data_IF_622779686627
#
_entry.id   IF_622779686627
#
_cell.length_a   1.000
_cell.length_b   1.000
_cell.length_c   1.000
_cell.angle_alpha   90.00
_cell.angle_beta   90.00
_cell.angle_gamma   90.00
#
_symmetry.space_group_name_H-M   'P 1'
#
loop_
_entity.id
_entity.type
_entity.pdbx_description
1 polymer ?
#
# COMPACT_ATOMS: atom_id res chain seq x y z
N UNK A 1 6.21 -3.81 -0.92
CA UNK A 1 7.36 -2.43 -1.02
C UNK A 1 6.19 -1.18 -0.02
N UNK A 2 7.37 -0.33 0.17
CA UNK A 2 6.68 0.75 0.76
C UNK A 2 6.56 2.05 0.06
N UNK A 3 5.93 2.75 0.52
CA UNK A 3 5.97 4.06 -0.28
C UNK A 3 5.02 4.83 0.70
N UNK A 4 5.87 6.17 0.39
CA UNK A 4 5.86 7.50 1.32
C UNK A 4 5.74 8.89 0.25
N UNK A 5 4.55 9.20 -0.25
CA UNK A 5 3.85 10.71 -0.22
C UNK A 5 5.28 11.66 0.11
N UNK A 6 6.04 12.29 -0.80
CA UNK A 6 6.87 13.58 0.01
C UNK A 6 6.87 14.43 -1.04
N UNK A 7 6.98 15.66 -0.74
CA UNK A 7 7.22 16.68 -1.46
C UNK A 7 8.78 17.12 -1.66
N UNK A 8 9.23 17.46 -3.06
CA UNK A 8 10.76 17.63 -3.17
C UNK A 8 11.00 18.90 -2.72
N UNK A 9 11.90 19.40 -1.95
CA UNK A 9 12.38 20.88 -1.37
C UNK A 9 13.75 20.84 -1.66
N UNK A 10 14.75 20.63 -2.64
CA UNK A 10 15.98 20.88 -3.31
C UNK A 10 16.37 19.59 -4.38
N UNK A 11 17.11 19.79 -4.93
CA UNK A 11 17.80 18.91 -5.51
C UNK A 11 19.59 19.62 -6.20
N UNK A 12 20.17 18.65 -5.66
CA UNK A 12 21.76 19.15 -5.73
C UNK A 12 22.32 18.17 -6.91
N UNK A 13 23.00 18.37 -7.77
CA UNK A 13 23.47 17.71 -8.70
C UNK A 13 25.35 17.83 -8.91
N UNK A 14 26.03 17.26 -8.99
CA UNK A 14 27.39 16.64 -8.67
C UNK A 14 27.64 15.45 -9.73
N UNK A 15 28.84 15.68 -10.67
CA UNK A 15 29.35 14.31 -11.41
C UNK A 15 28.54 13.55 -11.55
N UNK A 16 27.16 13.20 -12.44
CA UNK A 16 26.06 12.37 -12.57
C UNK A 16 25.36 11.95 -11.49
N UNK A 17 25.50 12.51 -10.45
CA UNK A 17 25.05 12.05 -9.15
C UNK A 17 23.94 13.12 -8.67
N UNK A 18 22.30 12.93 -8.29
CA UNK A 18 22.22 13.86 -7.72
C UNK A 18 21.14 13.53 -6.42
N UNK A 19 21.71 14.52 -5.57
CA UNK A 19 20.81 14.23 -4.00
C UNK A 19 19.51 15.05 -4.10
N UNK A 20 18.69 14.42 -3.72
CA UNK A 20 17.45 15.21 -3.74
C UNK A 20 16.82 15.08 -2.52
N UNK A 21 16.89 16.05 -1.88
CA UNK A 21 15.93 16.55 -0.51
C UNK A 21 14.49 16.65 -0.29
N UNK A 22 13.83 15.66 0.57
CA UNK A 22 11.93 15.53 0.78
C UNK A 22 11.96 16.47 2.16
N UNK A 23 10.42 16.46 1.80
CA UNK A 23 9.90 16.35 2.80
C UNK A 23 8.37 15.20 2.93
N UNK A 24 8.22 14.90 4.07
CA UNK A 24 7.29 13.75 4.40
C UNK A 24 7.10 14.05 5.96
N UNK A 25 5.37 14.13 6.45
CA UNK A 25 5.25 14.37 7.87
C UNK A 25 5.79 15.07 8.77
N UNK A 26 6.69 16.44 8.13
CA UNK A 26 7.17 17.00 9.20
C UNK A 26 9.09 16.22 9.04
N UNK A 27 9.17 15.27 8.24
CA UNK A 27 10.52 14.82 8.37
C UNK A 27 10.93 14.98 7.38
N UNK A 28 12.84 15.11 7.30
CA UNK A 28 13.74 15.65 6.41
C UNK A 28 13.86 13.96 5.73
N UNK A 29 14.02 14.00 4.50
CA UNK A 29 14.75 12.85 3.85
C UNK A 29 15.28 13.25 2.78
N UNK A 30 16.51 12.26 2.37
CA UNK A 30 16.98 12.48 0.94
C UNK A 30 16.87 11.19 0.02
N UNK A 31 16.91 11.40 -1.30
CA UNK A 31 17.01 10.34 -2.02
C UNK A 31 18.24 10.83 -2.97
N UNK A 32 19.11 9.75 -3.16
CA UNK A 32 20.35 9.56 -4.13
C UNK A 32 20.00 8.67 -5.71
N UNK A 33 19.70 9.73 -6.44
CA UNK A 33 20.32 9.09 -7.69
C UNK A 33 21.48 9.67 -8.75
N UNK A 34 21.75 8.29 -9.12
CA UNK A 34 22.58 8.10 -10.08
C UNK A 34 22.83 8.00 -11.42
N UNK A 35 23.10 8.38 -12.58
CA UNK A 35 23.00 8.37 -13.74
C UNK A 35 22.23 9.73 -14.08
N UNK A 36 22.64 10.88 -13.06
CA UNK A 36 21.34 12.21 -13.00
C UNK A 36 22.42 13.09 -14.11
N UNK A 37 22.55 13.05 -15.12
CA UNK A 37 22.91 13.88 -16.09
C UNK A 37 22.05 15.13 -17.18
N UNK A 38 21.18 13.72 -17.19
CA UNK A 38 19.35 14.49 -17.26
C UNK A 38 18.43 14.21 -16.29
N UNK A 39 17.87 14.78 -15.53
CA UNK A 39 16.84 14.59 -14.58
C UNK A 39 15.38 14.72 -15.44
N UNK A 40 15.07 14.21 -15.17
CA UNK A 40 13.39 14.02 -15.38
C UNK A 40 12.81 15.19 -15.49
N UNK A 41 11.88 15.91 -16.15
CA UNK A 41 11.68 17.24 -16.12
C UNK A 41 10.31 17.48 -14.62
N UNK A 42 9.39 16.30 -14.61
CA UNK A 42 8.62 16.27 -13.26
C UNK A 42 9.85 16.04 -12.21
N UNK A 43 10.75 15.92 -11.93
CA UNK A 43 11.80 15.97 -11.04
C UNK A 43 12.23 17.18 -10.67
N UNK A 44 11.62 17.99 -9.86
CA UNK A 44 11.42 19.35 -9.43
C UNK A 44 11.24 19.89 -8.58
N UNK A 45 12.06 21.17 -7.61
CA UNK A 45 11.50 21.40 -6.45
C UNK A 45 10.17 21.83 -6.62
N UNK A 46 9.17 21.43 -5.28
CA UNK A 46 8.10 21.74 -5.23
C UNK A 46 7.12 20.42 -5.65
N UNK A 47 7.54 19.88 -6.47
CA UNK A 47 6.82 18.78 -7.18
C UNK A 47 6.21 17.22 -5.99
N UNK A 48 5.43 16.91 -5.86
CA UNK A 48 4.74 15.76 -5.23
C UNK A 48 5.20 14.09 -6.31
N UNK A 49 6.10 13.54 -4.82
CA UNK A 49 6.36 12.43 -5.63
C UNK A 49 6.18 11.03 -4.38
N UNK A 50 6.53 9.67 -4.81
CA UNK A 50 6.55 9.17 -3.73
C UNK A 50 7.94 8.82 -3.39
N UNK A 51 8.59 8.33 -2.76
CA UNK A 51 9.55 7.90 -1.58
C UNK A 51 9.56 6.00 -1.74
N UNK A 52 9.80 5.25 -2.87
CA UNK A 52 9.34 4.09 -2.68
C UNK A 52 11.04 3.17 -2.67
N UNK A 53 11.06 2.45 -1.19
CA UNK A 53 11.75 1.87 -1.07
C UNK A 53 11.01 -0.01 -0.98
N UNK A 54 12.32 -0.65 -0.55
CA UNK A 54 11.68 -2.25 -0.44
C UNK A 54 11.88 -2.62 1.15
N UNK A 55 11.09 -3.35 1.69
CA UNK A 55 10.92 -3.76 3.10
C UNK A 55 12.34 -4.18 3.50
N UNK A 56 13.75 -4.57 2.93
CA UNK A 56 14.86 -5.15 3.21
C UNK A 56 15.73 -4.41 3.57
N UNK A 57 15.57 -3.01 3.04
CA UNK A 57 16.33 -2.06 3.01
C UNK A 57 16.12 -1.04 4.18
N UNK A 58 14.91 -1.44 4.83
CA UNK A 58 14.77 -0.79 6.02
C UNK A 58 15.14 -1.04 7.69
N UNK A 59 15.87 -0.80 7.91
CA UNK A 59 16.71 -1.50 9.63
C UNK A 59 15.83 -0.75 10.70
N UNK A 60 15.98 -1.39 11.76
CA UNK A 60 15.21 -0.77 12.91
C UNK A 60 16.35 -0.51 13.95
N UNK A 61 16.49 0.67 14.70
CA UNK A 61 16.86 0.66 15.78
C UNK A 61 15.88 1.26 16.78
N UNK A 62 16.00 0.69 18.32
CA UNK A 62 15.53 0.53 19.81
C UNK A 62 16.78 1.97 20.17
N UNK A 63 15.90 2.59 20.69
CA UNK A 63 16.86 3.67 20.96
C UNK A 63 18.61 4.20 20.93
N UNK A 64 17.90 4.51 19.07
CA UNK A 64 19.22 5.05 18.59
C UNK A 64 19.86 6.17 19.11
N UNK A 65 21.46 6.28 19.45
CA UNK A 65 22.22 7.11 19.91
C UNK A 65 23.52 6.82 19.49
N UNK A 66 24.42 7.89 19.91
CA UNK A 66 25.57 7.85 18.52
C UNK A 66 25.46 8.85 17.36
N UNK A 67 26.44 8.75 16.40
CA UNK A 67 26.43 9.15 15.25
C UNK A 67 26.46 8.40 14.38
N UNK A 68 25.76 7.95 13.44
CA UNK A 68 25.37 6.91 12.01
C UNK A 68 24.56 7.72 10.91
N UNK A 69 25.43 6.98 9.56
CA UNK A 69 25.84 7.54 8.55
C UNK A 69 23.98 7.76 7.61
N UNK A 70 22.98 6.97 8.29
CA UNK A 70 21.82 6.51 8.22
C UNK A 70 21.12 8.05 8.24
N UNK A 71 20.67 8.48 7.06
CA UNK A 71 20.18 9.88 7.09
C UNK A 71 18.65 10.63 6.83
N UNK A 72 17.87 8.89 6.27
CA UNK A 72 16.35 8.78 6.64
C UNK A 72 16.03 8.23 7.74
N UNK A 73 15.57 8.60 8.33
CA UNK A 73 15.16 8.33 10.33
C UNK A 73 13.85 8.87 10.11
N UNK A 74 12.91 7.16 10.32
CA UNK A 74 11.58 7.67 10.72
C UNK A 74 11.10 7.52 11.80
N UNK A 75 10.79 8.22 12.94
CA UNK A 75 9.84 8.10 14.38
C UNK A 75 8.95 7.29 14.00
N UNK A 76 9.03 6.09 14.53
CA UNK A 76 7.73 5.37 14.19
C UNK A 76 7.38 4.03 15.61
N UNK A 77 6.30 3.41 15.26
CA UNK A 77 5.71 2.87 16.28
C UNK A 77 5.61 1.48 15.62
N UNK A 78 5.80 0.06 16.95
CA UNK A 78 5.49 -1.47 15.75
C UNK A 78 3.92 -1.19 16.56
N UNK A 79 3.35 -1.41 15.29
CA UNK A 79 2.30 -2.13 14.95
C UNK A 79 1.81 -3.38 14.90
N UNK A 80 2.61 -4.92 14.43
CA UNK A 80 2.87 -5.81 14.16
C UNK A 80 3.86 -6.50 13.65
N UNK A 81 4.37 -7.92 14.10
CA UNK A 81 5.09 -8.51 13.95
C UNK A 81 4.79 -9.80 13.70
N UNK A 82 5.05 -10.19 11.95
CA UNK A 82 4.85 -11.39 11.37
C UNK A 82 6.18 -12.23 11.55
N UNK A 83 6.42 -13.20 12.42
CA UNK A 83 7.62 -14.01 12.52
C UNK A 83 7.92 -15.35 11.74
N UNK A 84 9.16 -15.02 11.12
CA UNK A 84 8.96 -16.44 10.27
C UNK A 84 10.63 -17.12 11.03
N UNK A 85 10.70 -18.23 10.95
CA UNK A 85 12.32 -18.79 10.82
C UNK A 85 13.32 -17.63 10.91
N UNK A 86 13.74 -17.65 9.40
CA UNK A 86 14.58 -16.64 9.29
C UNK A 86 14.68 -15.11 9.25
N UNK A 87 13.24 -14.70 8.46
CA UNK A 87 13.29 -13.49 8.38
C UNK A 87 11.84 -12.83 8.98
N UNK A 88 11.74 -12.20 9.54
CA UNK A 88 10.66 -11.23 10.17
C UNK A 88 10.02 -9.93 9.29
N UNK A 89 8.62 -9.67 9.19
CA UNK A 89 8.17 -8.71 8.76
C UNK A 89 7.91 -7.85 9.63
N UNK A 90 7.84 -6.77 10.03
CA UNK A 90 7.73 -6.08 11.27
C UNK A 90 6.98 -4.78 10.05
N UNK A 91 5.67 -4.52 10.84
CA UNK A 91 4.68 -3.27 10.57
C UNK A 91 5.17 -2.69 11.09
N UNK A 92 5.05 -0.97 10.63
CA UNK A 92 5.17 0.06 11.68
C UNK A 92 4.69 1.20 11.32
N UNK A 93 4.13 1.91 12.32
CA UNK A 93 3.07 3.28 11.88
C UNK A 93 4.46 4.82 11.86
N UNK A 94 4.05 5.19 11.00
CA UNK A 94 5.22 6.50 10.41
C UNK A 94 3.72 7.54 10.42
N UNK A 95 3.43 7.93 11.65
CA UNK A 95 2.68 9.26 11.66
C UNK A 95 1.52 8.70 10.88
N UNK A 96 0.57 8.91 9.54
CA UNK A 96 -0.73 8.49 8.64
C UNK A 96 -0.18 7.23 8.03
N UNK A 97 1.09 7.02 7.58
CA UNK A 97 1.77 5.85 6.87
C UNK A 97 2.17 4.51 7.58
N UNK A 98 1.73 3.43 6.87
CA UNK A 98 2.33 2.07 7.38
C UNK A 98 3.40 2.08 6.23
N UNK A 99 4.63 1.14 6.78
CA UNK A 99 6.00 0.90 5.83
C UNK A 99 5.94 -0.88 7.12
N UNK A 100 6.75 -1.16 6.01
CA UNK A 100 7.13 -2.90 6.69
C UNK A 100 8.83 -2.67 6.61
N UNK A 101 9.22 -3.17 7.47
CA UNK A 101 10.55 -3.42 7.94
C UNK A 101 10.46 -5.26 7.74
N UNK A 102 11.62 -6.02 6.82
CA UNK A 102 11.94 -6.96 6.40
C UNK A 102 13.68 -7.33 7.38
N UNK A 103 13.57 -8.01 8.60
CA UNK A 103 14.75 -7.78 8.70
C UNK A 103 15.08 -9.44 9.62
N UNK A 104 15.82 -9.82 10.09
CA UNK A 104 16.14 -11.56 10.87
C UNK A 104 15.33 -11.39 11.69
N UNK A 105 15.03 -12.82 12.13
CA UNK A 105 14.45 -13.14 13.51
C UNK A 105 14.86 -12.82 14.40
N UNK A 106 16.50 -13.23 13.98
CA UNK A 106 17.42 -12.73 15.60
C UNK A 106 17.05 -11.50 15.69
N UNK A 107 17.27 -10.54 14.83
CA UNK A 107 17.49 -9.32 14.81
C UNK A 107 16.05 -9.00 15.47
N UNK A 108 14.61 -9.06 15.57
CA UNK A 108 13.38 -8.88 16.20
C UNK A 108 13.88 -9.08 17.86
N UNK A 109 14.48 -10.75 17.94
CA UNK A 109 14.91 -11.11 19.25
C UNK A 109 15.96 -10.13 19.87
N UNK A 110 16.84 -9.57 19.33
CA UNK A 110 18.03 -9.15 19.85
C UNK A 110 17.31 -7.60 20.30
N UNK A 111 16.18 -7.40 19.29
CA UNK A 111 16.02 -5.55 19.98
C UNK A 111 15.29 -5.73 20.47
N UNK A 112 14.62 -6.89 21.37
CA UNK A 112 13.45 -7.00 22.21
C UNK A 112 12.33 -6.17 21.86
N UNK A 113 11.98 -6.52 20.43
CA UNK A 113 10.39 -5.40 19.95
C UNK A 113 9.44 -6.56 19.86
N UNK A 114 8.65 -5.44 20.15
CA UNK A 114 7.38 -6.13 20.90
C UNK A 114 6.16 -5.10 19.92
N UNK A 115 4.91 -5.59 20.13
CA UNK A 115 3.82 -4.14 19.62
C UNK A 115 3.92 -3.07 20.68
N UNK A 116 3.90 -2.04 19.90
CA UNK A 116 3.53 -1.23 20.75
C UNK A 116 5.34 -0.35 20.93
N UNK A 117 6.49 -0.62 20.57
CA UNK A 117 7.95 -0.33 21.02
C UNK A 117 7.72 0.29 19.98
N UNK A 118 8.41 1.94 20.49
CA UNK A 118 8.72 3.29 19.68
C UNK A 118 9.99 2.92 19.09
N UNK A 119 10.43 2.68 18.07
CA UNK A 119 11.60 2.55 17.21
C UNK A 119 11.76 3.72 15.91
N UNK A 120 13.50 3.39 16.14
CA UNK A 120 13.58 4.76 14.27
C UNK A 120 13.81 3.58 13.10
N UNK A 121 13.23 3.93 12.45
CA UNK A 121 13.42 3.14 11.15
C UNK A 121 14.23 3.86 10.16
N UNK A 122 15.41 3.07 9.88
CA UNK A 122 16.40 3.72 9.42
C UNK A 122 16.95 3.05 7.55
N UNK A 123 16.89 4.18 6.52
CA UNK A 123 17.65 3.77 5.19
C UNK A 123 18.26 4.58 4.27
N UNK A 124 19.16 4.31 3.86
CA UNK A 124 20.37 5.20 3.38
C UNK A 124 19.45 5.52 2.13
N UNK A 125 19.61 6.79 1.50
CA UNK A 125 19.52 7.66 0.37
C UNK A 125 19.65 7.19 -0.65
N UNK A 126 20.65 6.10 -1.33
CA UNK A 126 20.40 5.11 -2.31
C UNK A 126 19.58 3.88 -2.55
N UNK A 127 18.73 3.59 -1.26
CA UNK A 127 17.60 2.86 -1.45
C UNK A 127 16.77 3.31 -1.70
N UNK A 128 16.43 4.84 -2.03
CA UNK A 128 15.38 5.38 -2.02
C UNK A 128 14.95 5.56 -3.59
N UNK A 129 13.85 4.96 -3.86
CA UNK A 129 13.55 5.52 -5.40
C UNK A 129 12.42 6.91 -5.49
N UNK A 130 12.76 7.51 -6.46
CA UNK A 130 11.31 8.46 -6.55
C UNK A 130 10.34 8.03 -7.91
N UNK A 131 9.15 8.08 -7.78
CA UNK A 131 8.40 7.53 -9.15
C UNK A 131 7.31 8.99 -8.80
N UNK A 132 7.23 9.92 -9.76
CA UNK A 132 6.21 10.73 -10.08
C UNK A 132 4.44 10.27 -9.48
N UNK A 133 4.15 11.09 -8.54
CA UNK A 133 3.00 11.35 -8.16
C UNK A 133 1.56 11.65 -8.88
N UNK A 134 1.21 10.21 -9.81
CA UNK A 134 0.22 10.70 -10.48
C UNK A 134 -1.04 10.93 -9.56
N UNK A 135 -1.91 12.08 -10.01
CA UNK A 135 -3.27 11.72 -9.04
C UNK A 135 -4.04 10.95 -10.07
N UNK A 136 -4.21 9.83 -9.09
CA UNK A 136 -5.25 8.88 -9.82
C UNK A 136 -6.27 9.69 -9.30
N UNK A 137 -6.86 9.89 -10.96
CA UNK A 137 -8.00 10.87 -10.91
C UNK A 137 -9.18 10.79 -10.46
N UNK A 138 -9.46 12.09 -9.66
CA UNK A 138 -10.95 12.42 -9.14
C UNK A 138 -11.41 12.63 -10.42
N UNK A 139 -12.26 11.43 -10.82
CA UNK A 139 -13.45 10.96 -11.37
C UNK A 139 -14.84 11.67 -10.19
N UNK A 140 -14.85 13.08 -10.18
CA UNK A 140 -16.08 13.55 -10.15
C UNK A 140 -17.16 12.50 -10.79
N UNK A 141 -17.82 11.86 -10.52
CA UNK A 141 -19.02 10.94 -11.05
C UNK A 141 -20.08 12.21 -10.97
N UNK A 142 -19.72 12.96 -12.46
CA UNK A 142 -20.72 13.91 -13.04
C UNK A 142 -22.02 13.26 -13.41
N UNK A 143 -22.96 13.29 -12.43
CA UNK A 143 -24.13 13.31 -12.68
C UNK A 143 -25.56 13.28 -13.74
N UNK A 144 -24.66 12.14 -14.81
CA UNK A 144 -25.36 12.09 -16.04
C UNK A 144 -26.61 12.12 -16.02
N UNK A 145 -28.17 12.48 -15.81
CA UNK A 145 -29.19 11.89 -15.68
C UNK A 145 -29.45 10.84 -16.56
N UNK A 146 -30.04 9.95 -15.40
CA UNK A 146 -31.05 8.99 -15.93
C UNK A 146 -32.16 9.85 -16.55
N UNK A 147 -32.43 9.06 -18.14
CA UNK A 147 -33.30 9.59 -18.86
C UNK A 147 -33.89 7.96 -19.06
N UNK A 148 -34.93 7.48 -18.92
CA UNK A 148 -35.78 6.39 -18.36
C UNK A 148 -36.58 6.56 -19.66
N UNK A 149 -36.67 6.14 -20.51
CA UNK A 149 -37.31 6.33 -21.97
C UNK A 149 -38.48 5.02 -21.83
N UNK A 150 -39.51 5.74 -21.19
CA UNK A 150 -40.74 4.72 -20.83
C UNK A 150 -41.66 5.23 -22.28
N UNK A 151 -41.55 3.57 -23.35
CA UNK A 151 -43.24 3.69 -23.90
C UNK A 151 -43.11 3.42 -25.21
N UNK A 152 -43.63 2.79 -26.14
CA UNK A 152 -44.58 2.45 -26.74
C UNK A 152 -44.80 0.75 -27.41
N UNK A 153 -45.22 0.27 -26.98
CA UNK A 153 -46.14 -1.23 -27.33
C UNK A 153 -46.80 -0.91 -28.61
N UNK A 154 -46.65 -2.38 -29.34
CA UNK A 154 -47.15 -2.13 -30.73
C UNK A 154 -47.66 -3.73 -30.53
N UNK A 155 -48.70 -4.27 -29.82
CA UNK A 155 -49.35 -5.48 -29.98
C UNK A 155 -49.48 -6.31 -31.35
N UNK A 156 -49.07 -7.38 -31.53
CA UNK A 156 -49.68 -8.55 -32.43
C UNK A 156 -49.83 -9.70 -32.00
N UNK A 157 -51.06 -10.48 -31.99
CA UNK A 157 -51.80 -11.28 -31.52
C UNK A 157 -51.31 -12.93 -32.29
N UNK A 158 -51.05 -13.69 -31.42
CA UNK A 158 -50.98 -15.26 -32.17
C UNK A 158 -51.73 -15.88 -31.21
N UNK A 159 -52.95 -16.62 -31.57
CA UNK A 159 -53.85 -17.60 -30.94
C UNK A 159 -52.94 -18.99 -31.23
N UNK A 160 -52.85 -19.65 -29.52
CA UNK A 160 -53.61 -21.09 -29.65
C UNK A 160 -53.18 -21.91 -28.62
N UNK A 161 -54.36 -21.67 -27.71
CA UNK A 161 -54.85 -23.19 -26.58
C UNK A 161 -53.90 -23.43 -25.76
N UNK A 162 -54.98 -23.87 -24.78
CA UNK A 162 -54.75 -24.65 -23.59
C UNK A 162 -55.14 -26.00 -23.67
N UNK A 163 -54.22 -26.67 -23.07
CA UNK A 163 -55.30 -28.13 -21.83
C UNK A 163 -53.92 -28.64 -20.62
N UNK A 164 -54.18 -27.92 -19.15
CA UNK A 164 -54.65 -28.38 -18.35
C UNK A 164 -54.10 -29.87 -17.99
N UNK A 165 -53.99 -30.23 -16.88
CA UNK A 165 -53.44 -31.30 -15.70
C UNK A 165 -52.09 -31.15 -14.46
N UNK A 166 -52.96 -30.54 -13.33
CA UNK A 166 -53.47 -31.15 -12.22
C UNK A 166 -52.54 -32.00 -11.42
N UNK A 167 -51.95 -31.60 -10.74
CA UNK A 167 -51.60 -32.26 -9.31
C UNK A 167 -50.70 -33.40 -9.35
N UNK A 168 -50.28 -33.66 -8.21
CA UNK A 168 -50.13 -33.00 -6.93
C UNK A 168 -48.61 -33.34 -6.13
N UNK A 169 -48.28 -32.88 -4.87
CA UNK A 169 -47.22 -33.08 -3.57
C UNK A 169 -47.66 -34.55 -3.14
N UNK A 170 -46.48 -35.70 -2.37
CA UNK A 170 -47.06 -36.56 -1.29
C UNK A 170 -45.08 -36.53 -1.28
N UNK A 171 -44.28 -36.50 -0.31
CA UNK A 171 -43.90 -36.49 0.90
C UNK A 171 -44.27 -38.08 1.39
N UNK A 172 -43.09 -38.68 2.22
CA UNK A 172 -43.49 -39.78 2.30
C UNK A 172 -41.97 -40.04 2.64
N UNK A 173 -41.91 -39.88 4.56
CA UNK A 173 -41.13 -40.98 5.36
C UNK A 173 -41.41 -42.36 5.74
N UNK A 174 -40.09 -42.94 5.98
CA UNK A 174 -39.47 -43.97 7.05
C UNK A 174 -38.68 -44.60 6.43
N UNK A 175 -37.31 -44.98 7.17
CA UNK A 175 -37.80 -45.04 8.57
C UNK A 175 -36.58 -46.87 8.37
N UNK A 176 -35.68 -46.85 9.64
CA UNK A 176 -35.15 -48.21 10.38
C UNK A 176 -33.21 -48.06 10.11
N UNK A 177 -32.69 -47.27 10.99
CA UNK A 177 -32.31 -48.24 12.12
C UNK A 177 -31.47 -49.70 11.50
N UNK A 178 -30.16 -49.77 11.91
CA UNK A 178 -29.31 -49.99 12.95
C UNK A 178 -29.14 -51.73 12.57
N UNK A 179 -27.98 -52.14 13.10
CA UNK A 179 -27.31 -53.09 13.69
C UNK A 179 -26.22 -53.65 12.60
N UNK A 180 -24.88 -54.14 13.33
CA UNK A 180 -24.46 -54.46 14.31
C UNK A 180 -22.73 -54.11 14.76
#
# INVERSE_FOLDING_TARGET
>A
MNKIPAKIINITTSGGIALVDLETGGCSLSALIVDAEELPVWLSPGADVLAVFKESELSIAVRLSGKISLRNRFPCKVTNINLGELLSVVELRFGSFTIHSAITTRSVKSLELEIGTEVTALIKANEISLIKQTESGKRKAENGKRKTESGKRKAESGKRKTESGKRKAEDGRKGGRVTR
#
